data_IF_255728571589
#
_entry.id   IF_255728571589
#
_cell.length_a   1.000
_cell.length_b   1.000
_cell.length_c   1.000
_cell.angle_alpha   90.00
_cell.angle_beta   90.00
_cell.angle_gamma   90.00
#
_symmetry.space_group_name_H-M   'P 1'
#
loop_
_entity.id
_entity.type
_entity.pdbx_description
1 polymer ?
#
# COMPACT_ATOMS: atom_id res chain seq x y z
N UNK A 1 14.42 24.03 -19.78
CA UNK A 1 13.81 22.16 -19.32
C UNK A 1 14.86 21.41 -18.75
N UNK A 2 14.61 21.02 -17.69
CA UNK A 2 14.99 19.69 -16.82
C UNK A 2 14.76 18.75 -16.83
N UNK A 3 15.03 18.00 -17.67
CA UNK A 3 15.12 16.62 -17.74
C UNK A 3 15.50 15.88 -16.55
N UNK A 4 14.56 15.72 -15.65
CA UNK A 4 14.79 14.68 -14.49
C UNK A 4 14.69 13.17 -14.98
N UNK A 5 15.56 12.54 -15.61
CA UNK A 5 15.79 11.41 -15.93
C UNK A 5 16.60 10.58 -14.90
N UNK A 6 16.09 9.46 -13.85
CA UNK A 6 16.25 9.29 -12.42
C UNK A 6 17.63 8.06 -12.76
N UNK A 7 17.91 8.06 -14.10
CA UNK A 7 18.82 6.82 -14.55
C UNK A 7 20.57 7.46 -14.35
N UNK A 8 21.01 9.02 -14.98
CA UNK A 8 22.08 9.64 -14.59
C UNK A 8 22.47 10.18 -13.03
N UNK A 9 21.76 9.54 -12.16
CA UNK A 9 22.48 9.59 -10.74
C UNK A 9 23.14 8.64 -9.93
N UNK A 10 22.79 7.41 -10.58
CA UNK A 10 23.43 6.31 -10.06
C UNK A 10 24.57 5.59 -10.46
N UNK A 11 25.26 6.66 -11.14
CA UNK A 11 26.73 6.00 -12.16
C UNK A 11 27.65 6.96 -11.62
N UNK A 12 28.07 6.86 -9.72
CA UNK A 12 29.03 7.79 -9.73
C UNK A 12 30.10 5.98 -8.96
N UNK A 13 30.94 5.71 -9.88
CA UNK A 13 31.40 4.54 -9.45
C UNK A 13 32.41 4.58 -7.94
N UNK A 14 32.03 5.67 -7.48
CA UNK A 14 33.02 5.69 -6.17
C UNK A 14 31.41 5.18 -4.71
N UNK A 15 30.27 5.16 -6.01
CA UNK A 15 29.30 5.18 -4.39
C UNK A 15 28.96 3.68 -4.89
N UNK A 16 29.70 3.05 -5.45
CA UNK A 16 29.87 1.42 -5.39
C UNK A 16 30.57 0.41 -4.03
N UNK A 17 29.66 -0.37 -3.51
CA UNK A 17 30.57 -0.73 -2.35
C UNK A 17 31.26 -2.10 -3.13
N UNK A 18 32.35 -2.45 -2.38
CA UNK A 18 33.25 -3.65 -2.68
C UNK A 18 32.69 -4.69 -2.33
N UNK A 19 33.00 -5.69 -3.85
CA UNK A 19 32.03 -6.63 -3.92
C UNK A 19 31.79 -7.49 -2.15
N UNK A 20 32.61 -7.68 -1.88
CA UNK A 20 32.53 -8.23 -0.53
C UNK A 20 31.61 -7.43 0.67
N UNK A 21 31.56 -6.14 0.40
CA UNK A 21 30.51 -5.10 1.58
C UNK A 21 29.32 -5.87 0.58
N UNK A 22 28.91 -5.49 -0.64
CA UNK A 22 27.69 -5.91 -1.07
C UNK A 22 27.23 -7.29 -0.70
N UNK A 23 27.91 -8.35 -0.96
CA UNK A 23 27.78 -9.62 -0.56
C UNK A 23 27.04 -9.65 0.63
N UNK A 24 27.86 -8.86 1.73
CA UNK A 24 27.36 -8.55 3.47
C UNK A 24 26.31 -7.73 3.30
N UNK A 25 25.73 -7.22 2.57
CA UNK A 25 24.34 -6.26 2.53
C UNK A 25 23.62 -7.09 1.84
N UNK A 26 23.25 -7.92 0.84
CA UNK A 26 23.04 -9.16 0.27
C UNK A 26 22.64 -9.89 0.99
N UNK A 27 23.04 -10.54 2.15
CA UNK A 27 23.35 -11.37 2.71
C UNK A 27 21.93 -11.05 4.12
N UNK A 28 22.44 -9.64 4.66
CA UNK A 28 21.45 -9.28 5.71
C UNK A 28 20.41 -8.95 5.01
N UNK A 29 20.44 -8.20 4.26
CA UNK A 29 18.74 -7.92 3.12
C UNK A 29 17.71 -9.38 3.04
N UNK A 30 18.65 -10.53 2.38
CA UNK A 30 18.00 -11.49 2.18
C UNK A 30 17.17 -12.23 3.12
N UNK A 31 17.78 -11.99 4.61
CA UNK A 31 17.88 -12.67 6.38
C UNK A 31 16.28 -12.24 6.57
N UNK A 32 15.68 -11.25 5.78
CA UNK A 32 14.51 -10.38 5.75
C UNK A 32 13.39 -11.06 7.42
N UNK A 33 14.01 -10.47 8.80
CA UNK A 33 13.96 -10.35 9.85
C UNK A 33 12.33 -9.96 10.09
N UNK A 34 12.02 -9.70 9.02
CA UNK A 34 10.23 -9.20 8.97
C UNK A 34 9.81 -9.60 8.02
N UNK A 35 9.90 -10.95 7.10
CA UNK A 35 9.56 -11.00 6.74
C UNK A 35 8.13 -11.92 7.17
N UNK A 36 6.91 -11.54 7.13
CA UNK A 36 5.62 -12.11 7.81
C UNK A 36 4.95 -12.79 6.58
N UNK A 37 4.57 -14.11 6.75
CA UNK A 37 3.29 -14.51 5.40
C UNK A 37 2.32 -13.49 5.17
N UNK A 38 2.28 -12.63 4.41
CA UNK A 38 1.56 -12.00 3.68
C UNK A 38 0.54 -12.88 3.06
N UNK A 39 -1.10 -12.90 3.76
CA UNK A 39 -2.26 -13.18 3.38
C UNK A 39 -2.20 -12.04 2.00
N UNK A 40 -2.72 -13.07 0.64
CA UNK A 40 -3.17 -11.85 -0.15
C UNK A 40 -3.62 -10.96 -0.32
N UNK A 41 -3.51 -9.80 -0.73
CA UNK A 41 -4.85 -8.44 -0.50
C UNK A 41 -5.55 -8.63 -1.05
N UNK A 42 -6.78 -8.70 -0.84
CA UNK A 42 -7.94 -8.96 -1.60
C UNK A 42 -8.88 -7.87 -1.81
N UNK A 43 -8.69 -6.62 -2.55
CA UNK A 43 -9.26 -5.47 -2.69
C UNK A 43 -11.00 -5.51 -2.76
N UNK A 44 -11.12 -5.96 -3.72
CA UNK A 44 -12.79 -6.30 -4.11
C UNK A 44 -13.08 -6.78 -2.85
N UNK A 45 -12.90 -7.47 -1.87
CA UNK A 45 -13.61 -7.53 -0.63
C UNK A 45 -14.04 -6.22 0.69
N UNK A 46 -12.49 -6.44 0.15
CA UNK A 46 -12.38 -4.63 1.35
C UNK A 46 -13.50 -3.55 0.49
N UNK A 47 -13.59 -3.12 -0.81
CA UNK A 47 -14.26 -2.64 -1.34
C UNK A 47 -16.03 -2.92 -1.43
N UNK A 48 -16.34 -4.46 -1.30
CA UNK A 48 -17.84 -4.54 -1.10
C UNK A 48 -18.41 -4.21 0.29
N UNK A 49 -17.32 -4.91 1.46
CA UNK A 49 -17.90 -4.50 2.48
C UNK A 49 -18.09 -3.00 3.04
N UNK A 50 -17.38 -1.94 2.39
CA UNK A 50 -17.61 -0.98 2.46
C UNK A 50 -18.89 -0.49 1.87
N UNK A 51 -18.53 -0.80 0.37
CA UNK A 51 -20.11 -0.54 -0.02
C UNK A 51 -21.24 -1.03 0.97
N UNK A 52 -20.89 -2.53 1.27
CA UNK A 52 -22.23 -3.03 2.47
C UNK A 52 -22.49 -1.86 3.78
N UNK A 53 -21.36 -1.45 4.33
CA UNK A 53 -21.64 -0.40 5.57
C UNK A 53 -22.40 0.89 5.13
N UNK A 54 -21.83 1.58 3.76
CA UNK A 54 -22.30 3.22 3.45
C UNK A 54 -23.89 2.39 3.00
N UNK A 55 -23.93 1.56 2.17
CA UNK A 55 -25.51 1.31 1.73
C UNK A 55 -26.38 1.33 3.15
N UNK A 56 -26.42 0.62 3.61
CA UNK A 56 -26.80 0.23 5.07
C UNK A 56 -26.82 1.12 6.09
N UNK A 57 -26.24 1.99 5.89
CA UNK A 57 -26.43 3.57 6.70
C UNK A 57 -27.29 4.59 6.15
N UNK A 58 -27.37 4.56 5.02
CA UNK A 58 -28.15 5.38 3.70
C UNK A 58 -29.74 4.76 4.29
N UNK A 59 -30.00 3.53 4.23
CA UNK A 59 -30.77 2.86 3.86
C UNK A 59 -31.49 3.51 5.25
N UNK A 60 -30.74 2.53 6.32
CA UNK A 60 -31.22 3.44 7.93
C UNK A 60 -31.68 4.95 8.47
N UNK A 61 -30.78 5.59 7.64
CA UNK A 61 -31.06 6.88 8.00
C UNK A 61 -31.87 7.29 7.21
N UNK A 62 -32.27 6.81 6.24
CA UNK A 62 -34.00 7.52 5.05
C UNK A 62 -34.73 6.45 5.76
N UNK A 63 -34.86 5.08 6.80
CA UNK A 63 -35.82 4.89 7.36
C UNK A 63 -36.07 5.59 8.07
N UNK A 64 -34.94 6.54 9.10
CA UNK A 64 -35.65 7.13 10.31
C UNK A 64 -36.14 8.30 9.88
N UNK A 65 -35.87 9.09 9.16
CA UNK A 65 -35.96 10.13 8.17
C UNK A 65 -37.88 10.08 8.30
N UNK A 66 -38.29 8.76 7.44
CA UNK A 66 -39.48 8.88 7.38
C UNK A 66 -40.53 8.37 8.46
N UNK A 67 -40.10 7.79 9.39
CA UNK A 67 -40.52 7.42 10.64
C UNK A 67 -40.56 8.77 11.56
N UNK A 68 -39.59 9.76 11.39
CA UNK A 68 -39.79 11.50 11.80
C UNK A 68 -40.56 11.96 11.15
N UNK A 69 -41.18 11.47 10.21
CA UNK A 69 -42.20 12.54 9.81
C UNK A 69 -41.46 13.62 8.92
N UNK A 70 -40.37 13.23 8.69
CA UNK A 70 -39.45 14.19 7.61
C UNK A 70 -39.44 13.93 6.18
N UNK A 71 -39.87 14.50 5.77
CA UNK A 71 -40.47 14.74 3.98
C UNK A 71 -39.58 15.88 3.26
#
# INVERSE_FOLDING_TARGET
MTSNDPEEQSSNPENRLYPEDQARVDAFVKRGVNSVERKPFRPMRLLLILIGVVVSLSILSQLLARWAGIY
#
